data_IF_658784474856
#
_entry.id   IF_658784474856
#
_cell.length_a   1.000
_cell.length_b   1.000
_cell.length_c   1.000
_cell.angle_alpha   90.00
_cell.angle_beta   90.00
_cell.angle_gamma   90.00
#
_symmetry.space_group_name_H-M   'P 1'
#
loop_
_entity.id
_entity.type
_entity.pdbx_description
1 polymer ?
#
# COMPACT_ATOMS: atom_id res chain seq x y z
N UNK A 1 -22.67 11.86 48.78
CA UNK A 1 -22.37 12.89 48.67
C UNK A 1 -22.08 12.75 46.69
N UNK A 2 -21.42 14.20 47.04
CA UNK A 2 -21.77 14.65 45.11
C UNK A 2 -20.13 14.51 45.08
N UNK A 3 -19.96 15.16 43.86
CA UNK A 3 -19.03 14.40 42.75
C UNK A 3 -17.58 14.73 41.89
N UNK A 4 -16.80 13.84 41.23
CA UNK A 4 -16.37 13.86 40.08
C UNK A 4 -14.97 15.14 40.51
N UNK A 5 -13.93 14.63 39.79
CA UNK A 5 -12.87 15.36 39.01
C UNK A 5 -12.13 14.36 38.16
N UNK A 6 -12.55 14.44 36.45
CA UNK A 6 -12.17 14.30 35.84
C UNK A 6 -10.38 15.19 35.67
N UNK A 7 -9.39 14.35 35.35
CA UNK A 7 -8.38 15.47 35.14
C UNK A 7 -7.62 14.64 33.60
N UNK A 8 -7.85 15.98 32.91
CA UNK A 8 -7.55 16.06 31.66
C UNK A 8 -6.06 15.44 30.92
N UNK A 9 -5.48 15.14 30.01
CA UNK A 9 -4.91 14.57 29.25
C UNK A 9 -4.30 15.94 28.43
N UNK A 10 -2.89 16.15 28.69
CA UNK A 10 -1.98 16.83 28.37
C UNK A 10 -1.58 16.61 26.99
N UNK A 11 -2.29 17.31 25.83
CA UNK A 11 -1.75 17.29 24.43
C UNK A 11 -0.58 18.47 24.17
N UNK A 12 0.78 18.18 23.87
CA UNK A 12 1.50 19.09 23.44
C UNK A 12 1.26 19.70 22.04
N UNK A 13 1.14 20.82 21.94
CA UNK A 13 0.62 21.62 20.81
C UNK A 13 1.91 22.41 20.23
N UNK A 14 2.13 21.78 19.17
CA UNK A 14 2.86 23.14 17.91
C UNK A 14 2.68 24.71 17.85
N UNK A 15 3.52 25.18 18.22
CA UNK A 15 3.34 27.01 17.92
C UNK A 15 3.38 27.22 16.67
N UNK A 16 2.18 27.67 15.59
CA UNK A 16 2.15 28.07 14.75
C UNK A 16 2.33 29.83 14.99
N UNK A 17 3.65 30.39 14.18
CA UNK A 17 3.40 31.59 14.01
C UNK A 17 2.48 32.80 13.19
N UNK A 18 1.73 33.46 14.08
CA UNK A 18 0.97 35.01 13.43
C UNK A 18 1.58 36.06 13.75
N UNK A 19 1.61 36.68 13.04
CA UNK A 19 1.87 37.99 12.47
C UNK A 19 1.43 39.22 13.76
N UNK A 20 2.03 40.19 13.38
CA UNK A 20 1.91 41.82 13.82
C UNK A 20 2.64 42.23 15.18
N UNK A 21 3.63 42.75 14.99
CA UNK A 21 4.35 43.65 15.91
C UNK A 21 4.12 45.18 15.33
N UNK A 22 3.00 45.90 15.55
CA UNK A 22 3.21 47.24 15.69
C UNK A 22 3.81 47.37 17.18
N UNK A 23 4.70 48.43 17.03
CA UNK A 23 4.82 50.17 16.74
C UNK A 23 4.21 50.66 18.48
N UNK A 24 5.32 50.75 18.85
CA UNK A 24 4.62 51.60 20.31
C UNK A 24 6.09 52.44 20.93
N UNK A 25 5.73 53.99 21.64
CA UNK A 25 5.97 55.24 20.82
C UNK A 25 7.50 55.85 21.67
N UNK A 26 6.93 57.45 21.56
CA UNK A 26 7.76 58.36 22.79
C UNK A 26 8.97 58.96 21.62
N UNK A 27 9.12 60.43 21.29
CA UNK A 27 8.63 61.78 22.41
C UNK A 27 8.34 62.56 21.41
N UNK A 28 7.42 63.83 21.73
CA UNK A 28 7.17 65.09 21.18
C UNK A 28 8.48 65.87 20.79
N UNK A 29 8.29 66.67 19.59
CA UNK A 29 9.32 67.87 19.60
C UNK A 29 8.31 68.80 18.11
N UNK A 30 7.97 69.79 19.48
CA UNK A 30 7.69 71.27 18.74
C UNK A 30 7.50 71.40 17.33
N UNK A 31 6.35 71.72 17.21
CA UNK A 31 6.10 72.63 15.46
C UNK A 31 6.54 73.57 15.60
N UNK A 32 7.92 73.91 14.64
CA UNK A 32 8.40 75.28 14.33
C UNK A 32 8.47 75.20 12.83
N UNK A 33 7.60 76.09 11.95
CA UNK A 33 7.14 76.07 10.57
C UNK A 33 8.76 76.66 10.04
N UNK A 34 9.35 76.36 9.35
CA UNK A 34 10.27 76.57 8.58
C UNK A 34 9.98 76.56 7.40
N UNK A 35 9.98 77.64 6.84
CA UNK A 35 9.05 77.90 5.59
C UNK A 35 10.96 77.02 4.91
N UNK A 36 10.24 75.94 3.87
CA UNK A 36 11.16 75.12 3.39
C UNK A 36 11.05 75.38 2.18
N UNK A 37 11.94 77.06 1.42
CA UNK A 37 11.96 77.53 0.19
C UNK A 37 12.59 76.47 -0.82
N UNK A 38 11.77 76.00 -2.03
CA UNK A 38 11.67 74.92 -3.26
C UNK A 38 13.26 75.37 -3.54
N UNK A 39 14.24 74.27 -2.86
CA UNK A 39 15.38 74.29 -3.29
C UNK A 39 15.15 72.87 -4.04
N UNK A 40 15.07 72.62 -5.70
CA UNK A 40 14.87 72.36 -7.01
C UNK A 40 14.43 70.29 -6.70
N UNK A 41 13.77 70.18 -7.35
CA UNK A 41 13.43 68.49 -7.35
C UNK A 41 14.46 68.30 -8.32
N UNK A 42 15.20 68.49 -8.93
CA UNK A 42 16.65 68.71 -9.85
C UNK A 42 18.01 68.08 -8.71
N UNK A 43 17.68 67.95 -7.63
CA UNK A 43 18.87 67.99 -6.44
C UNK A 43 18.41 66.61 -6.14
N UNK A 44 17.56 66.36 -6.01
CA UNK A 44 16.70 64.69 -5.07
C UNK A 44 16.77 63.94 -6.87
N UNK A 45 16.68 64.19 -7.63
CA UNK A 45 16.97 63.31 -8.79
C UNK A 45 18.06 63.05 -9.03
N UNK A 46 19.15 63.98 -9.06
CA UNK A 46 20.93 63.97 -9.21
C UNK A 46 20.93 63.25 -8.05
N UNK A 47 20.72 63.22 -7.43
CA UNK A 47 21.38 62.15 -6.16
C UNK A 47 20.71 60.68 -5.96
N UNK A 48 19.50 60.48 -6.50
CA UNK A 48 18.59 59.49 -7.10
C UNK A 48 19.73 58.67 -8.03
N UNK A 49 20.01 59.47 -9.08
CA UNK A 49 20.44 59.09 -10.20
C UNK A 49 22.14 58.61 -9.86
N UNK A 50 22.93 59.17 -9.30
CA UNK A 50 24.14 59.37 -8.82
C UNK A 50 23.72 58.19 -7.69
N UNK A 51 23.01 57.77 -6.69
CA UNK A 51 22.47 56.23 -6.19
C UNK A 51 22.65 54.94 -7.06
N UNK A 52 21.76 54.96 -8.14
CA UNK A 52 21.60 54.50 -9.19
C UNK A 52 22.22 53.50 -10.00
N UNK A 53 23.57 54.73 -10.45
CA UNK A 53 24.64 54.61 -10.92
C UNK A 53 25.54 53.81 -10.12
N UNK A 54 25.91 54.26 -8.59
CA UNK A 54 26.43 53.18 -7.89
C UNK A 54 25.89 51.91 -7.26
N UNK A 55 24.51 51.32 -7.75
CA UNK A 55 23.98 50.51 -7.48
C UNK A 55 24.38 49.26 -8.81
N UNK A 56 24.18 49.99 -10.39
CA UNK A 56 24.72 49.43 -11.19
C UNK A 56 26.10 49.15 -11.26
N UNK A 57 27.30 49.90 -11.06
CA UNK A 57 28.49 49.23 -11.00
C UNK A 57 28.60 48.20 -9.81
N UNK A 58 28.22 48.75 -8.57
CA UNK A 58 28.04 47.44 -7.44
C UNK A 58 27.41 45.91 -8.55
N UNK A 59 26.94 46.11 -9.36
CA UNK A 59 25.92 44.86 -9.79
C UNK A 59 26.32 44.72 -10.64
N UNK A 60 27.28 45.31 -11.40
CA UNK A 60 27.84 45.22 -12.83
C UNK A 60 29.63 43.88 -12.14
N UNK A 61 30.06 44.61 -10.78
CA UNK A 61 31.11 43.93 -10.17
C UNK A 61 30.64 42.59 -9.65
N UNK A 62 29.25 42.30 -9.16
CA UNK A 62 28.67 41.52 -8.64
C UNK A 62 28.20 40.16 -9.25
N UNK A 63 27.87 40.41 -10.78
CA UNK A 63 27.22 39.78 -11.13
C UNK A 63 28.10 38.94 -12.06
N UNK A 64 29.64 39.07 -12.28
CA UNK A 64 30.71 37.60 -12.85
C UNK A 64 31.09 37.08 -11.37
N UNK A 65 30.83 37.05 -10.22
CA UNK A 65 30.85 36.66 -8.54
C UNK A 65 29.70 35.61 -8.97
N UNK A 66 28.66 36.13 -9.29
CA UNK A 66 27.35 34.86 -9.56
C UNK A 66 27.53 34.29 -10.35
N UNK A 67 27.74 34.68 -11.43
CA UNK A 67 28.01 33.84 -12.40
C UNK A 67 29.03 32.68 -12.09
N UNK A 68 30.23 32.95 -11.47
CA UNK A 68 31.09 32.00 -11.11
C UNK A 68 30.25 31.07 -10.25
N UNK A 69 30.05 31.44 -8.95
CA UNK A 69 29.01 30.51 -8.14
C UNK A 69 27.87 29.75 -8.64
N UNK A 70 27.15 30.15 -9.79
CA UNK A 70 26.30 29.65 -10.60
C UNK A 70 27.06 28.28 -11.63
N UNK A 71 27.94 28.67 -11.46
CA UNK A 71 28.90 27.61 -12.43
C UNK A 71 29.50 26.64 -11.92
N UNK A 72 29.85 26.83 -10.84
CA UNK A 72 30.39 25.94 -9.65
C UNK A 72 29.09 25.05 -9.10
N UNK A 73 27.93 25.66 -9.06
CA UNK A 73 26.99 24.73 -8.74
C UNK A 73 26.48 24.04 -10.00
N UNK A 74 26.55 24.49 -10.84
CA UNK A 74 26.26 23.92 -11.90
C UNK A 74 26.96 22.65 -12.39
N UNK A 75 28.30 22.49 -12.49
CA UNK A 75 29.47 21.48 -11.94
C UNK A 75 29.23 20.72 -11.06
N UNK A 76 28.99 20.99 -9.89
CA UNK A 76 28.55 20.38 -8.55
C UNK A 76 27.28 19.37 -9.15
N UNK A 77 26.27 19.93 -9.33
CA UNK A 77 24.75 19.36 -9.60
C UNK A 77 25.01 18.39 -10.89
N UNK A 78 26.17 18.40 -11.89
CA UNK A 78 26.48 17.42 -12.86
C UNK A 78 27.40 16.03 -12.10
N UNK A 79 28.28 16.75 -11.39
CA UNK A 79 29.20 15.16 -10.83
C UNK A 79 28.76 14.35 -9.84
N UNK A 80 27.24 15.25 -9.45
CA UNK A 80 26.37 14.94 -8.52
C UNK A 80 25.91 13.70 -9.11
N UNK A 81 25.10 14.10 -10.30
CA UNK A 81 24.39 12.95 -11.62
C UNK A 81 24.93 12.36 -11.46
N UNK A 82 26.25 12.24 -11.78
CA UNK A 82 27.54 11.03 -12.58
C UNK A 82 27.56 9.95 -11.38
N UNK A 83 27.89 10.93 -10.13
CA UNK A 83 28.09 9.74 -9.39
C UNK A 83 26.98 8.82 -8.94
N UNK A 84 25.59 9.66 -8.90
CA UNK A 84 24.28 8.65 -8.48
C UNK A 84 24.33 7.52 -9.48
N UNK A 85 24.33 7.90 -10.62
CA UNK A 85 24.20 7.15 -12.10
C UNK A 85 24.95 5.98 -12.13
N UNK A 86 26.34 6.09 -11.73
CA UNK A 86 27.55 5.20 -11.24
C UNK A 86 27.05 4.18 -10.21
N UNK A 87 26.59 4.81 -8.95
CA UNK A 87 26.40 3.91 -7.93
C UNK A 87 25.44 3.20 -8.40
N UNK A 88 23.89 3.72 -9.38
CA UNK A 88 22.76 2.98 -9.50
C UNK A 88 23.54 1.53 -10.62
N UNK A 89 24.54 1.97 -11.43
CA UNK A 89 24.90 0.73 -11.95
C UNK A 89 26.07 -0.12 -11.62
N UNK A 90 26.44 0.32 -10.21
CA UNK A 90 27.50 -0.54 -9.58
C UNK A 90 26.15 -1.15 -8.67
N UNK A 91 25.50 -0.66 -8.29
CA UNK A 91 24.16 -1.34 -7.54
C UNK A 91 23.38 -2.29 -8.32
N UNK A 92 22.91 -2.44 -9.24
CA UNK A 92 22.52 -3.63 -10.36
C UNK A 92 23.44 -4.41 -10.34
N UNK A 93 24.66 -4.39 -10.46
CA UNK A 93 25.60 -5.44 -11.38
C UNK A 93 25.93 -5.88 -10.04
N UNK A 94 26.03 -5.83 -8.50
CA UNK A 94 26.17 -6.44 -7.71
C UNK A 94 25.03 -7.27 -7.02
N UNK A 95 23.83 -6.97 -7.63
CA UNK A 95 22.54 -7.25 -7.41
C UNK A 95 22.52 -8.53 -8.20
N UNK A 96 22.94 -8.49 -9.68
CA UNK A 96 22.95 -9.66 -10.41
C UNK A 96 23.79 -10.35 -10.26
N UNK A 97 25.14 -10.38 -9.71
CA UNK A 97 26.06 -11.27 -9.06
C UNK A 97 25.60 -12.03 -8.17
N UNK A 98 24.94 -11.56 -6.63
CA UNK A 98 24.55 -11.71 -5.80
C UNK A 98 22.53 -12.84 -6.25
N UNK A 99 22.42 -12.53 -7.07
CA UNK A 99 21.74 -13.22 -7.69
C UNK A 99 21.97 -14.74 -8.43
N UNK A 100 23.14 -14.56 -9.24
CA UNK A 100 23.66 -15.34 -9.63
C UNK A 100 24.32 -16.59 -8.10
N UNK A 101 25.12 -15.67 -7.13
CA UNK A 101 25.40 -16.82 -6.01
C UNK A 101 24.26 -17.36 -5.46
N UNK A 102 23.55 -16.99 -5.15
CA UNK A 102 22.15 -17.05 -4.67
C UNK A 102 21.63 -18.79 -5.57
N UNK A 103 21.57 -18.62 -6.77
CA UNK A 103 21.09 -19.45 -7.91
C UNK A 103 22.08 -20.77 -7.85
N UNK A 104 23.58 -20.45 -7.90
CA UNK A 104 24.56 -21.42 -7.08
C UNK A 104 23.73 -22.05 -5.97
N UNK A 105 24.03 -21.39 -4.81
CA UNK A 105 23.81 -22.03 -3.18
C UNK A 105 22.58 -22.95 -3.12
N UNK A 106 21.60 -22.28 -3.83
CA UNK A 106 20.40 -23.18 -4.16
C UNK A 106 20.33 -24.65 -5.05
N UNK A 107 21.13 -24.41 -6.04
CA UNK A 107 21.47 -25.61 -6.58
C UNK A 107 22.27 -26.91 -5.76
N UNK A 108 23.28 -26.21 -4.53
CA UNK A 108 24.03 -26.82 -3.99
C UNK A 108 23.60 -28.11 -2.77
N UNK A 109 24.05 -29.31 -2.43
CA UNK A 109 23.38 -30.10 -1.85
C UNK A 109 22.98 -29.60 -0.49
N UNK A 110 24.10 -28.74 0.10
CA UNK A 110 24.09 -28.15 1.82
C UNK A 110 24.11 -26.89 1.83
N UNK A 111 22.62 -26.45 0.85
CA UNK A 111 22.33 -25.34 0.87
C UNK A 111 21.49 -24.52 2.34
N UNK A 112 20.67 -26.02 2.40
CA UNK A 112 19.90 -25.12 4.18
C UNK A 112 21.01 -25.04 5.28
N UNK A 113 21.72 -25.99 5.37
CA UNK A 113 23.17 -26.01 6.40
C UNK A 113 23.88 -24.67 5.86
N UNK A 114 23.72 -24.59 4.62
CA UNK A 114 24.34 -23.19 4.52
C UNK A 114 23.76 -21.60 5.02
N UNK A 115 22.51 -21.47 4.71
CA UNK A 115 21.93 -20.30 5.23
C UNK A 115 21.83 -20.55 6.65
N UNK A 116 21.58 -21.77 7.63
CA UNK A 116 21.59 -21.48 8.52
C UNK A 116 23.12 -21.53 9.40
N UNK A 117 24.36 -21.74 8.72
CA UNK A 117 25.71 -21.30 9.05
C UNK A 117 25.63 -19.63 8.78
N UNK A 118 25.18 -18.95 7.65
CA UNK A 118 25.03 -17.66 7.47
C UNK A 118 24.07 -16.83 8.64
N UNK A 119 22.74 -17.45 9.08
CA UNK A 119 22.02 -16.80 10.25
C UNK A 119 22.78 -16.81 11.42
N UNK A 120 23.93 -17.64 12.15
CA UNK A 120 24.57 -17.20 12.96
C UNK A 120 26.16 -16.77 12.70
N UNK A 121 26.22 -16.31 11.46
CA UNK A 121 27.80 -15.53 11.16
C UNK A 121 26.69 -14.28 11.37
N UNK A 122 25.80 -14.08 10.28
CA UNK A 122 25.06 -12.37 10.36
C UNK A 122 25.37 -11.97 12.18
N UNK A 123 24.57 -13.04 12.82
CA UNK A 123 24.73 -13.26 14.30
C UNK A 123 25.70 -12.41 15.73
N UNK A 124 26.62 -13.03 14.68
CA UNK A 124 27.98 -12.94 15.46
C UNK A 124 28.49 -11.79 15.01
N UNK A 125 28.48 -11.18 13.88
CA UNK A 125 28.75 -9.80 13.28
C UNK A 125 27.79 -8.78 13.74
N UNK A 126 26.78 -8.85 15.09
CA UNK A 126 25.33 -8.03 15.54
C UNK A 126 24.24 -7.64 14.46
N UNK A 127 24.56 -8.14 13.16
CA UNK A 127 23.50 -8.17 12.19
C UNK A 127 22.41 -8.49 12.67
N UNK A 128 21.09 -8.11 13.31
CA UNK A 128 19.87 -8.61 13.59
C UNK A 128 19.34 -9.13 12.15
N UNK A 129 18.80 -10.81 12.70
CA UNK A 129 18.35 -11.16 11.57
C UNK A 129 16.84 -12.14 12.82
N UNK A 130 15.68 -12.57 12.25
CA UNK A 130 14.50 -12.61 12.54
C UNK A 130 14.53 -14.16 11.87
N UNK A 131 13.68 -15.13 12.34
CA UNK A 131 13.61 -16.27 12.11
C UNK A 131 13.24 -16.56 10.57
N UNK A 132 12.04 -15.66 10.34
CA UNK A 132 10.75 -16.05 9.34
C UNK A 132 11.86 -14.52 7.74
N UNK A 133 13.07 -14.75 8.23
CA UNK A 133 13.83 -13.79 7.15
C UNK A 133 14.44 -15.04 6.05
N UNK A 134 14.06 -14.49 4.74
CA UNK A 134 14.28 -14.91 3.22
C UNK A 134 15.79 -15.30 3.21
N UNK A 135 15.94 -16.17 2.88
CA UNK A 135 17.73 -17.22 2.22
C UNK A 135 18.60 -15.50 1.74
N UNK A 136 17.48 -15.15 0.80
CA UNK A 136 17.97 -13.91 -0.66
C UNK A 136 17.94 -12.63 0.65
N UNK A 137 17.36 -12.74 1.85
CA UNK A 137 17.94 -11.23 2.26
C UNK A 137 18.80 -11.27 3.21
N UNK A 138 19.04 -12.97 3.71
CA UNK A 138 20.48 -13.04 4.47
C UNK A 138 21.26 -12.50 3.60
N UNK A 139 21.48 -13.28 2.21
CA UNK A 139 22.76 -13.16 1.46
C UNK A 139 22.92 -11.44 0.91
N UNK A 140 21.77 -10.88 0.72
CA UNK A 140 21.89 -9.36 0.83
C UNK A 140 22.21 -8.48 1.73
N UNK A 141 21.94 -8.90 3.26
CA UNK A 141 22.22 -8.32 4.43
C UNK A 141 23.55 -8.58 4.61
N UNK A 142 24.23 -9.46 4.12
CA UNK A 142 25.77 -10.08 4.08
C UNK A 142 26.56 -9.29 3.15
N UNK A 143 25.98 -9.32 2.00
CA UNK A 143 27.30 -8.38 0.80
C UNK A 143 27.05 -6.90 1.25
N UNK A 144 25.98 -6.25 1.14
CA UNK A 144 25.78 -4.81 0.96
C UNK A 144 25.38 -3.93 2.39
N UNK A 145 25.53 -5.00 3.39
CA UNK A 145 25.30 -4.52 5.19
C UNK A 145 24.15 -3.54 4.81
N UNK A 146 23.05 -3.68 4.65
CA UNK A 146 22.07 -2.41 4.56
C UNK A 146 21.20 -2.66 5.28
N UNK A 147 20.34 -1.28 5.44
CA UNK A 147 19.28 -1.57 6.57
C UNK A 147 18.05 -2.86 6.02
N UNK A 148 17.11 -2.80 7.46
CA UNK A 148 16.56 -4.18 6.74
C UNK A 148 15.20 -3.82 5.73
N UNK A 149 15.15 -2.58 5.42
CA UNK A 149 13.77 -2.33 4.91
C UNK A 149 14.70 -2.18 3.21
N UNK A 150 15.74 -1.77 3.05
CA UNK A 150 16.74 -2.02 1.92
C UNK A 150 16.97 -2.97 1.24
N UNK A 151 17.46 -4.13 2.30
CA UNK A 151 17.59 -5.57 1.90
C UNK A 151 16.48 -6.21 1.50
N UNK A 152 15.16 -5.76 1.83
CA UNK A 152 14.14 -6.07 1.79
C UNK A 152 13.43 -5.80 0.10
N UNK A 153 13.85 -4.76 -0.05
CA UNK A 153 13.37 -3.89 -1.12
C UNK A 153 14.50 -4.90 -2.41
N UNK A 154 15.57 -5.42 -2.32
CA UNK A 154 16.66 -5.80 -3.00
C UNK A 154 16.18 -7.40 -2.92
N UNK A 155 16.11 -7.86 -2.29
CA UNK A 155 15.37 -9.28 -2.43
C UNK A 155 14.22 -9.23 -2.81
N UNK A 156 13.21 -8.71 -2.87
CA UNK A 156 12.09 -8.43 -3.99
C UNK A 156 12.60 -8.73 -5.57
N UNK A 157 13.58 -7.75 -5.29
CA UNK A 157 13.18 -7.63 -6.92
C UNK A 157 13.91 -8.65 -7.96
N UNK A 158 14.67 -9.72 -6.95
CA UNK A 158 15.73 -11.00 -7.04
C UNK A 158 14.12 -11.90 -7.36
N UNK A 159 13.75 -11.57 -5.99
CA UNK A 159 12.38 -12.96 -6.01
C UNK A 159 11.24 -12.31 -7.51
N UNK A 160 11.31 -11.03 -7.59
CA UNK A 160 10.53 -10.83 -8.77
C UNK A 160 11.13 -11.31 -10.13
N UNK A 161 12.57 -11.34 -10.54
CA UNK A 161 13.24 -11.76 -11.46
C UNK A 161 13.10 -13.19 -11.16
N UNK A 162 13.00 -14.15 -10.45
CA UNK A 162 12.44 -15.50 -10.55
C UNK A 162 11.11 -15.70 -10.86
N UNK A 163 10.09 -15.16 -10.38
CA UNK A 163 8.87 -15.62 -10.82
C UNK A 163 8.83 -15.43 -12.42
N UNK A 164 9.70 -13.73 -13.03
CA UNK A 164 9.57 -14.01 -14.10
C UNK A 164 10.13 -14.82 -15.01
N UNK A 165 10.92 -15.87 -14.52
CA UNK A 165 12.08 -16.97 -15.14
C UNK A 165 13.03 -16.12 -15.82
N UNK A 166 13.42 -15.05 -15.51
CA UNK A 166 14.61 -14.06 -15.87
C UNK A 166 15.84 -14.68 -15.32
N UNK A 167 16.82 -15.03 -16.22
CA UNK A 167 18.15 -15.49 -15.91
C UNK A 167 19.20 -14.17 -14.68
N UNK A 168 20.25 -14.77 -14.03
CA UNK A 168 20.45 -13.91 -13.54
C UNK A 168 21.69 -12.49 -14.46
N UNK A 169 22.11 -13.08 -15.61
CA UNK A 169 22.56 -12.03 -16.67
C UNK A 169 21.56 -11.28 -17.24
N UNK A 170 20.28 -11.61 -17.82
CA UNK A 170 19.11 -10.66 -17.86
C UNK A 170 18.83 -9.69 -16.74
N UNK A 171 18.82 -9.92 -15.25
CA UNK A 171 18.41 -8.94 -14.66
C UNK A 171 18.60 -7.67 -14.63
N UNK A 172 19.71 -6.84 -14.99
CA UNK A 172 19.86 -5.82 -15.56
C UNK A 172 18.73 -5.05 -15.99
N UNK A 173 19.26 -5.50 -17.06
CA UNK A 173 18.07 -5.21 -18.59
C UNK A 173 16.83 -5.25 -18.16
N UNK A 174 15.80 -6.00 -17.25
CA UNK A 174 14.70 -6.45 -16.14
C UNK A 174 15.07 -5.25 -15.69
N UNK A 175 15.85 -4.86 -14.82
CA UNK A 175 15.39 -3.75 -13.35
C UNK A 175 15.12 -2.70 -14.12
N UNK A 176 15.89 -2.33 -15.26
CA UNK A 176 15.62 -0.91 -15.94
C UNK A 176 14.70 -0.70 -16.65
N UNK A 177 13.99 -2.04 -17.39
CA UNK A 177 12.70 -1.99 -18.06
C UNK A 177 11.72 -1.34 -17.64
N UNK A 178 11.30 -2.21 -16.00
CA UNK A 178 10.61 -2.22 -15.13
C UNK A 178 10.59 -0.61 -14.79
N UNK A 179 11.40 -0.01 -14.51
CA UNK A 179 11.55 1.61 -14.45
C UNK A 179 12.29 1.53 -13.19
N UNK A 180 13.14 0.65 -12.84
CA UNK A 180 13.72 0.53 -11.12
C UNK A 180 13.12 0.04 -10.20
N UNK A 181 13.99 -0.48 -9.30
CA UNK A 181 13.72 -0.89 -8.01
C UNK A 181 12.41 -0.93 -7.58
N UNK A 182 12.20 0.30 -7.29
CA UNK A 182 11.17 0.67 -6.21
C UNK A 182 9.34 0.62 -6.60
N UNK A 183 9.38 1.03 -8.47
CA UNK A 183 8.49 0.20 -9.22
C UNK A 183 8.07 -1.28 -9.20
N UNK A 184 9.25 -1.73 -9.32
CA UNK A 184 9.10 -3.33 -9.07
C UNK A 184 8.73 -3.93 -8.16
N UNK A 185 9.03 -3.52 -6.72
CA UNK A 185 8.45 -3.65 -5.41
C UNK A 185 6.76 -3.05 -5.76
N UNK A 186 6.65 -2.01 -6.39
CA UNK A 186 4.99 -1.96 -6.39
C UNK A 186 4.04 -2.38 -6.43
N UNK A 187 4.50 -2.77 -8.15
CA UNK A 187 3.88 -3.52 -9.16
C UNK A 187 3.81 -5.23 -8.76
N UNK A 188 5.30 -5.91 -7.49
CA UNK A 188 4.61 -6.99 -7.16
C UNK A 188 3.55 -7.21 -6.46
N UNK A 189 3.58 -5.55 -4.97
CA UNK A 189 2.85 -6.05 -3.98
C UNK A 189 0.93 -6.27 -4.45
N UNK A 190 0.89 -5.33 -5.87
CA UNK A 190 -0.24 -5.53 -6.28
C UNK A 190 -0.59 -7.16 -7.07
N UNK A 191 0.65 -7.05 -7.64
CA UNK A 191 0.39 -8.45 -7.85
C UNK A 191 -0.19 -9.73 -7.31
N UNK A 192 0.92 -9.95 -5.94
CA UNK A 192 0.17 -10.37 -4.60
C UNK A 192 -0.59 -10.29 -4.12
N UNK A 193 -1.33 -9.12 -3.74
CA UNK A 193 -2.93 -8.58 -3.34
C UNK A 193 -3.95 -9.78 -4.35
N UNK A 194 -3.30 -9.42 -5.78
CA UNK A 194 -4.11 -10.11 -6.58
C UNK A 194 -4.37 -11.60 -6.65
N UNK A 195 -2.99 -12.40 -6.33
CA UNK A 195 -2.94 -13.59 -5.92
C UNK A 195 -3.71 -14.03 -4.98
N UNK A 196 -3.42 -13.43 -4.05
CA UNK A 196 -4.12 -13.53 -2.14
C UNK A 196 -6.13 -13.87 -2.50
N UNK A 197 -5.99 -12.51 -3.60
CA UNK A 197 -7.98 -12.07 -3.64
C UNK A 197 -8.28 -13.29 -4.75
N UNK A 198 -7.87 -13.75 -5.47
CA UNK A 198 -7.58 -15.36 -6.53
C UNK A 198 -7.93 -16.56 -5.35
N UNK A 199 -7.34 -16.46 -4.76
CA UNK A 199 -6.56 -17.95 -3.88
C UNK A 199 -8.20 -17.67 -2.62
N UNK A 200 -8.32 -16.70 -2.10
CA UNK A 200 -9.24 -16.57 -1.67
C UNK A 200 -10.59 -16.45 -2.36
N UNK A 201 -10.98 -16.19 -3.54
CA UNK A 201 -12.35 -16.49 -4.25
C UNK A 201 -12.35 -17.88 -4.65
N UNK A 202 -11.15 -18.56 -4.97
CA UNK A 202 -11.31 -19.77 -5.55
C UNK A 202 -11.78 -20.99 -3.84
N UNK A 203 -11.34 -20.50 -3.23
CA UNK A 203 -11.88 -21.43 -1.47
C UNK A 203 -13.13 -21.26 -1.09
N UNK A 204 -13.21 -19.57 -1.28
CA UNK A 204 -14.83 -19.17 -1.38
C UNK A 204 -15.67 -19.68 -2.46
N UNK A 205 -15.21 -19.92 -3.22
CA UNK A 205 -16.49 -20.98 -4.38
C UNK A 205 -16.17 -22.26 -3.95
N UNK A 206 -15.75 -22.95 -3.75
CA UNK A 206 -15.51 -24.00 -2.62
C UNK A 206 -16.67 -24.47 -1.67
N UNK A 207 -16.36 -23.30 -0.52
CA UNK A 207 -17.10 -23.41 0.13
C UNK A 207 -18.89 -22.74 -0.08
N UNK A 208 -18.67 -21.98 -1.32
CA UNK A 208 -20.27 -21.68 -1.51
C UNK A 208 -20.77 -22.77 -1.93
N UNK A 209 -20.38 -24.00 -2.59
CA UNK A 209 -20.71 -25.04 -2.96
C UNK A 209 -21.09 -25.65 -1.88
N UNK A 210 -20.25 -26.28 -1.17
CA UNK A 210 -20.38 -26.92 0.36
C UNK A 210 -21.74 -26.59 1.11
N UNK A 211 -21.83 -25.01 1.20
CA UNK A 211 -23.01 -24.02 1.69
C UNK A 211 -24.13 -24.55 0.96
N UNK A 212 -24.02 -24.66 -0.10
CA UNK A 212 -25.50 -24.47 -1.01
C UNK A 212 -26.10 -25.95 -0.65
N UNK A 213 -24.89 -27.67 -0.74
CA UNK A 213 -25.41 -28.54 -0.62
C UNK A 213 -25.37 -28.79 1.17
N UNK A 214 -25.25 -28.45 1.94
CA UNK A 214 -25.46 -28.17 3.28
C UNK A 214 -26.70 -27.98 3.69
N UNK A 215 -27.48 -26.84 3.33
CA UNK A 215 -28.96 -26.13 2.71
C UNK A 215 -30.01 -27.17 1.98
N UNK A 216 -29.41 -27.94 1.08
CA UNK A 216 -30.57 -29.14 1.04
C UNK A 216 -30.99 -29.65 2.18
N UNK A 217 -30.08 -30.11 3.23
CA UNK A 217 -30.29 -30.70 4.02
C UNK A 217 -31.16 -30.20 4.77
N UNK A 218 -31.04 -29.18 5.11
CA UNK A 218 -31.26 -27.94 6.07
C UNK A 218 -32.07 -26.55 4.95
N UNK A 219 -33.44 -26.32 4.36
CA UNK A 219 -33.61 -25.44 3.58
C UNK A 219 -34.28 -24.54 4.62
N UNK A 220 -34.07 -22.98 4.24
CA UNK A 220 -34.34 -22.27 4.83
C UNK A 220 -36.12 -21.92 4.92
N UNK A 221 -36.73 -22.84 3.58
CA UNK A 221 -38.11 -22.84 3.78
C UNK A 221 -38.49 -24.05 3.15
N UNK A 222 -39.33 -24.75 2.52
CA UNK A 222 -40.24 -25.85 1.60
C UNK A 222 -41.10 -25.49 1.14
N UNK A 223 -41.59 -25.55 -0.19
CA UNK A 223 -42.81 -25.12 -0.83
C UNK A 223 -43.16 -26.04 -2.00
N UNK A 224 -44.20 -26.62 -1.67
CA UNK A 224 -44.82 -27.47 -3.03
C UNK A 224 -45.49 -26.82 -3.85
N UNK A 225 -44.76 -26.60 -4.78
CA UNK A 225 -45.27 -26.44 -5.84
C UNK A 225 -46.00 -27.68 -7.53
N UNK A 226 -47.09 -27.31 -8.26
CA UNK A 226 -47.35 -28.47 -9.13
C UNK A 226 -46.28 -28.69 -9.80
N UNK A 227 -45.73 -30.05 -10.35
CA UNK A 227 -44.41 -30.52 -11.50
C UNK A 227 -44.62 -29.70 -12.33
N UNK A 228 -46.42 -29.53 -13.25
CA UNK A 228 -46.05 -28.48 -14.73
C UNK A 228 -45.96 -27.35 -14.09
N UNK A 229 -45.62 -26.51 -12.91
CA UNK A 229 -44.71 -25.10 -13.00
C UNK A 229 -43.76 -25.11 -12.75
N UNK A 230 -43.37 -26.49 -12.44
CA UNK A 230 -41.61 -26.33 -12.15
C UNK A 230 -41.24 -26.43 -13.99
N UNK A 231 -40.32 -25.22 -14.52
CA UNK A 231 -39.96 -25.88 -15.66
C UNK A 231 -38.62 -26.75 -15.61
N UNK A 232 -39.26 -27.81 -16.38
CA UNK A 232 -38.12 -29.29 -16.00
C UNK A 232 -36.67 -29.24 -16.57
N UNK A 233 -35.82 -28.56 -15.56
CA UNK A 233 -34.46 -28.79 -15.61
C UNK A 233 -33.84 -30.02 -15.34
N UNK A 234 -32.65 -30.18 -16.09
CA UNK A 234 -31.75 -31.13 -16.00
C UNK A 234 -31.42 -32.00 -14.40
N UNK A 235 -31.50 -33.27 -14.43
CA UNK A 235 -31.59 -33.77 -12.65
C UNK A 235 -31.10 -33.20 -11.81
N UNK A 236 -30.26 -31.99 -11.66
CA UNK A 236 -29.52 -31.50 -11.13
C UNK A 236 -28.72 -30.15 -10.97
N UNK A 237 -29.82 -29.62 -12.08
CA UNK A 237 -29.40 -28.08 -12.66
C UNK A 237 -30.64 -27.29 -11.28
N UNK A 238 -29.55 -26.21 -10.46
CA UNK A 238 -30.25 -25.34 -9.61
C UNK A 238 -31.55 -24.65 -10.38
N UNK A 239 -32.97 -24.10 -9.83
CA UNK A 239 -33.99 -23.33 -10.51
C UNK A 239 -33.74 -21.95 -9.66
N UNK A 240 -33.82 -20.76 -10.07
CA UNK A 240 -33.81 -19.85 -9.54
C UNK A 240 -35.06 -19.41 -9.56
N UNK A 241 -35.92 -18.79 -8.18
CA UNK A 241 -36.79 -18.02 -7.86
C UNK A 241 -36.37 -16.99 -7.89
N UNK A 242 -37.80 -16.32 -8.74
CA UNK A 242 -37.57 -14.94 -8.56
C UNK A 242 -38.98 -14.82 -7.46
N UNK A 243 -38.48 -13.91 -6.50
CA UNK A 243 -39.99 -13.51 -5.80
C UNK A 243 -39.57 -12.18 -5.09
N UNK A 244 -40.65 -11.05 -4.62
CA UNK A 244 -40.75 -10.02 -3.96
C UNK A 244 -40.71 -10.48 -2.20
N UNK A 245 -40.18 -9.62 -1.71
CA UNK A 245 -40.16 -10.02 -0.22
C UNK A 245 -40.58 -8.69 0.26
N UNK A 246 -41.96 -9.05 1.46
CA UNK A 246 -42.98 -8.22 1.69
C UNK A 246 -42.12 -7.82 3.54
N UNK A 247 -41.90 -7.06 4.21
CA UNK A 247 -41.62 -6.74 5.75
C UNK A 247 -43.71 -6.46 5.99
N UNK A 248 -44.43 -7.42 6.76
CA UNK A 248 -45.58 -6.69 7.43
C UNK A 248 -45.59 -6.00 8.35
N UNK A 249 -45.93 -5.09 7.70
CA UNK A 249 -46.18 -3.70 9.15
C UNK A 249 -46.92 -4.33 10.51
N UNK A 250 -47.80 -5.30 10.70
CA UNK A 250 -48.85 -5.20 11.05
C UNK A 250 -48.89 -6.77 11.74
N UNK A 251 -47.73 -7.51 12.20
CA UNK A 251 -48.27 -9.18 12.35
C UNK A 251 -47.06 -9.17 13.45
N UNK A 252 -47.81 -9.91 14.73
CA UNK A 252 -47.05 -9.84 16.14
C UNK A 252 -45.93 -10.40 15.84
N UNK A 253 -45.44 -11.45 15.04
CA UNK A 253 -44.23 -11.97 14.48
C UNK A 253 -43.43 -11.49 13.65
N UNK A 254 -41.93 -10.70 13.61
CA UNK A 254 -41.36 -9.83 12.67
C UNK A 254 -40.77 -11.13 11.72
N UNK A 255 -41.83 -11.44 11.13
CA UNK A 255 -41.72 -12.21 10.00
C UNK A 255 -41.96 -11.45 8.56
N UNK A 256 -41.11 -11.65 7.39
CA UNK A 256 -40.56 -11.51 6.27
C UNK A 256 -41.79 -12.15 5.41
N UNK A 257 -42.82 -11.89 4.58
CA UNK A 257 -43.74 -12.55 3.83
C UNK A 257 -42.31 -12.75 2.30
N UNK A 258 -42.49 -13.98 2.11
CA UNK A 258 -41.53 -14.27 0.70
C UNK A 258 -43.17 -14.92 -0.02
N UNK A 259 -43.26 -13.72 -1.67
CA UNK A 259 -43.90 -14.56 -2.25
C UNK A 259 -43.26 -14.39 -3.62
N UNK A 260 -42.98 -15.81 -3.78
CA UNK A 260 -42.50 -16.87 -5.44
C UNK A 260 -43.58 -15.96 -6.56
N UNK A 261 -42.87 -15.60 -7.75
CA UNK A 261 -43.10 -15.09 -8.98
C UNK A 261 -43.38 -16.06 -9.87
N UNK A 262 -42.25 -16.84 -10.13
CA UNK A 262 -41.97 -17.23 -11.08
C UNK A 262 -40.32 -18.39 -10.73
N UNK A 263 -40.36 -19.56 -11.55
CA UNK A 263 -38.67 -20.56 -11.25
C UNK A 263 -38.03 -20.60 -12.71
N UNK A 264 -37.34 -20.01 -12.64
CA UNK A 264 -36.52 -20.62 -14.13
C UNK A 264 -35.49 -21.56 -14.19
N UNK A 265 -35.20 -21.80 -15.29
CA UNK A 265 -34.02 -22.93 -15.25
C UNK A 265 -32.99 -22.33 -15.06
N UNK A 266 -31.78 -22.58 -14.17
CA UNK A 266 -30.66 -22.21 -14.88
C UNK A 266 -29.25 -23.22 -16.06
N UNK A 267 -28.99 -21.87 -16.13
CA UNK A 267 -27.34 -22.27 -17.04
C UNK A 267 -26.02 -22.44 -16.60
N UNK A 268 -25.41 -22.93 -17.26
CA UNK A 268 -24.09 -22.83 -16.06
C UNK A 268 -23.61 -21.44 -15.80
N UNK A 269 -23.61 -20.68 -16.93
CA UNK A 269 -23.46 -19.24 -16.66
C UNK A 269 -23.84 -18.80 -15.59
N UNK A 270 -25.36 -18.77 -15.29
CA UNK A 270 -26.01 -18.36 -13.94
C UNK A 270 -25.99 -18.81 -12.94
N UNK A 271 -25.34 -20.26 -12.99
CA UNK A 271 -24.98 -21.00 -11.92
C UNK A 271 -23.46 -20.39 -11.59
N UNK A 272 -23.04 -20.40 -12.19
CA UNK A 272 -21.56 -20.21 -11.93
C UNK A 272 -21.45 -18.06 -11.10
N UNK A 273 -22.45 -17.51 -11.89
CA UNK A 273 -23.03 -16.13 -11.35
C UNK A 273 -23.04 -16.43 -10.02
N UNK A 274 -24.13 -16.91 -9.76
CA UNK A 274 -24.82 -17.12 -7.78
C UNK A 274 -23.68 -17.64 -7.17
N UNK A 275 -22.69 -18.74 -7.28
CA UNK A 275 -22.00 -19.28 -6.25
C UNK A 275 -21.17 -18.31 -6.21
N UNK A 276 -20.35 -17.08 -7.55
CA UNK A 276 -19.41 -16.24 -7.19
C UNK A 276 -19.95 -15.08 -6.08
N UNK A 277 -21.17 -15.02 -6.59
CA UNK A 277 -21.87 -13.48 -5.69
C UNK A 277 -21.87 -14.53 -4.01
N UNK A 278 -21.77 -15.46 -3.93
CA UNK A 278 -22.25 -16.02 -2.95
C UNK A 278 -20.73 -16.29 -2.28
N UNK A 279 -19.51 -16.78 -3.02
CA UNK A 279 -18.08 -17.06 -2.47
C UNK A 279 -17.47 -15.44 -2.07
N UNK A 280 -17.76 -14.29 -3.25
CA UNK A 280 -17.48 -12.83 -2.80
C UNK A 280 -17.82 -12.49 -1.52
N UNK A 281 -18.93 -13.22 -0.47
CA UNK A 281 -19.26 -13.16 0.50
C UNK A 281 -18.25 -13.38 1.78
N UNK A 282 -18.23 -14.58 1.17
CA UNK A 282 -17.10 -15.63 2.13
C UNK A 282 -15.71 -15.57 1.61
N UNK A 283 -15.46 -15.06 0.77
CA UNK A 283 -14.23 -14.40 0.91
C UNK A 283 -13.69 -13.00 1.61
N UNK A 284 -14.41 -12.44 2.25
CA UNK A 284 -14.28 -11.50 2.80
C UNK A 284 -14.16 -11.72 4.45
N UNK A 285 -14.66 -13.05 4.80
CA UNK A 285 -14.12 -13.77 6.27
C UNK A 285 -14.62 -15.26 5.77
N UNK A 286 -13.20 -15.70 5.52
CA UNK A 286 -13.69 -16.94 5.42
C UNK A 286 -13.07 -18.33 6.33
N UNK A 287 -12.91 -17.77 7.45
CA UNK A 287 -12.83 -18.76 8.45
C UNK A 287 -14.72 -18.62 9.08
N UNK A 288 -15.04 -17.37 9.59
CA UNK A 288 -16.09 -17.91 9.92
C UNK A 288 -17.27 -18.28 8.75
N UNK A 289 -16.82 -18.22 7.39
CA UNK A 289 -17.78 -19.15 6.75
C UNK A 289 -17.22 -20.70 6.77
N UNK A 290 -16.62 -21.01 7.40
CA UNK A 290 -16.29 -22.28 7.21
C UNK A 290 -16.76 -22.92 8.14
N UNK A 291 -16.10 -22.06 9.31
CA UNK A 291 -17.09 -22.89 10.96
C UNK A 291 -18.93 -22.97 10.72
N UNK A 292 -19.33 -22.12 9.74
CA UNK A 292 -20.69 -22.06 9.58
C UNK A 292 -21.30 -22.71 8.83
N UNK A 293 -20.50 -23.64 7.58
CA UNK A 293 -20.62 -24.53 7.05
C UNK A 293 -20.42 -25.72 8.11
N UNK A 294 -19.44 -25.62 8.49
CA UNK A 294 -19.46 -27.52 9.21
C UNK A 294 -20.42 -27.67 10.18
N UNK A 295 -20.55 -26.48 10.89
CA UNK A 295 -22.15 -26.07 11.55
C UNK A 295 -23.33 -26.94 10.82
N UNK A 296 -23.54 -26.49 9.39
CA UNK A 296 -24.98 -26.79 9.13
C UNK A 296 -24.35 -28.73 8.27
N UNK A 297 -23.14 -29.13 7.95
CA UNK A 297 -22.85 -30.56 7.72
C UNK A 297 -23.19 -31.01 8.93
N UNK A 298 -23.47 -30.62 9.75
CA UNK A 298 -23.37 -31.73 11.24
C UNK A 298 -21.88 -32.10 12.32
N UNK A 299 -21.03 -31.54 11.44
CA UNK A 299 -19.23 -31.94 11.70
C UNK A 299 -19.45 -31.71 13.55
N UNK A 300 -19.70 -30.50 13.89
CA UNK A 300 -19.56 -29.74 14.84
C UNK A 300 -20.31 -30.70 16.56
N UNK A 301 -20.41 -31.89 16.10
CA UNK A 301 -20.77 -32.91 17.00
C UNK A 301 -20.18 -33.76 18.49
N UNK A 302 -18.42 -33.00 18.47
CA UNK A 302 -17.50 -33.62 19.23
C UNK A 302 -17.25 -32.45 20.79
N UNK A 303 -18.07 -31.58 20.72
CA UNK A 303 -17.97 -30.84 21.60
C UNK A 303 -18.72 -30.54 23.44
N UNK A 304 -19.83 -31.74 22.90
CA UNK A 304 -20.92 -31.79 24.18
C UNK A 304 -21.26 -32.94 24.65
N UNK A 305 -19.84 -33.75 25.22
CA UNK A 305 -19.98 -34.63 26.14
C UNK A 305 -18.44 -34.33 26.77
N UNK A 306 -18.72 -33.60 28.37
CA UNK A 306 -17.97 -33.37 29.11
C UNK A 306 -18.68 -32.85 30.40
N UNK A 307 -19.85 -32.64 30.60
CA UNK A 307 -20.62 -31.76 31.91
C UNK A 307 -21.27 -33.36 32.67
#
# INVERSE_FOLDING_TARGET
MPPAKKTTKQTVAKPRASKAAKGQPITAATSSSVVIATTSTSVVSANVIVAKGFEEERNDEMTPLINKAAKIAKNFANITAKVAAFETEMLYKYLGQTYELFEEIKQHKYRDTYFDHLRHYLKKKGIKTNKNTSDISLLIRLIFVVKPKTAHLYSRAIEAAQEAKIKPAAFIAYVEKEGGLEKLRISQIEQDKAKLYREALKSGTELAWRYLKAMELQPLGTAHIPRGKVLQTAPNGYVITVSTAFAVPRNPSNLAELRMLTCLPTDKDTEDFVINAIAKNFAKNLEAALKMVERLEGKDTEALEDE
#
